data_IF_745106697632
#
_entry.id   IF_745106697632
#
_cell.length_a   1.000
_cell.length_b   1.000
_cell.length_c   1.000
_cell.angle_alpha   90.00
_cell.angle_beta   90.00
_cell.angle_gamma   90.00
#
_symmetry.space_group_name_H-M   'P 1'
#
loop_
_entity.id
_entity.type
_entity.pdbx_description
1 polymer ?
#
# COMPACT_ATOMS: atom_id res chain seq x y z
N UNK A 1 48.17 -15.52 31.15
CA UNK A 1 48.10 -15.00 29.98
C UNK A 1 47.77 -13.30 30.18
N UNK A 2 47.13 -13.05 31.28
CA UNK A 2 47.25 -11.41 31.68
C UNK A 2 48.94 -10.51 31.83
N UNK A 3 49.55 -11.05 32.19
CA UNK A 3 51.07 -10.43 32.14
C UNK A 3 51.60 -10.24 31.22
N UNK A 4 51.52 -11.06 29.93
CA UNK A 4 51.98 -11.22 28.82
C UNK A 4 50.87 -10.22 27.48
N UNK A 5 49.95 -9.94 28.12
CA UNK A 5 49.21 -9.20 27.15
C UNK A 5 49.90 -7.31 27.83
N UNK A 6 50.06 -7.33 29.10
CA UNK A 6 50.62 -6.23 29.63
C UNK A 6 51.90 -5.68 29.09
N UNK A 7 52.62 -6.41 29.02
CA UNK A 7 54.18 -6.43 28.35
C UNK A 7 53.98 -6.15 27.07
N UNK A 8 53.15 -7.02 26.25
CA UNK A 8 53.17 -6.49 24.44
C UNK A 8 52.50 -5.30 24.40
N UNK A 9 51.60 -4.49 24.95
CA UNK A 9 50.80 -3.17 25.53
C UNK A 9 52.05 -2.20 25.83
N UNK A 10 52.51 -2.28 26.60
CA UNK A 10 53.83 -1.25 27.02
C UNK A 10 54.32 -1.04 26.22
N UNK A 11 55.01 -2.24 25.52
CA UNK A 11 56.07 -2.53 24.29
C UNK A 11 55.65 -1.83 23.14
N UNK A 12 54.23 -1.93 22.86
CA UNK A 12 53.72 -1.13 21.53
C UNK A 12 53.44 0.10 21.30
N UNK A 13 53.12 0.52 22.78
CA UNK A 13 53.17 1.85 23.25
C UNK A 13 54.26 2.67 23.62
N UNK A 14 55.10 1.62 23.55
CA UNK A 14 56.56 2.58 23.42
C UNK A 14 57.51 2.47 22.32
N UNK A 15 57.03 1.59 21.73
CA UNK A 15 57.24 1.53 20.23
C UNK A 15 56.44 3.05 19.25
N UNK A 16 55.18 3.12 19.25
CA UNK A 16 54.05 4.02 19.38
C UNK A 16 54.71 5.41 18.97
N UNK A 17 55.40 5.59 20.52
CA UNK A 17 55.99 6.77 20.88
C UNK A 17 57.50 7.39 20.40
N UNK A 18 58.02 6.32 19.85
CA UNK A 18 59.28 6.28 19.13
C UNK A 18 58.84 6.69 17.99
N UNK A 19 58.30 5.59 17.41
CA UNK A 19 57.87 6.13 15.84
C UNK A 19 56.88 7.04 15.49
N UNK A 20 56.98 8.27 16.43
CA UNK A 20 55.59 9.10 16.57
C UNK A 20 55.31 9.37 15.16
N UNK A 21 56.32 9.80 14.37
CA UNK A 21 56.07 10.64 13.12
C UNK A 21 55.46 9.77 12.23
N UNK A 22 55.87 8.67 11.80
CA UNK A 22 55.46 7.53 11.46
C UNK A 22 53.61 7.04 11.30
N UNK A 23 53.52 6.70 12.76
CA UNK A 23 52.29 6.50 13.49
C UNK A 23 51.51 7.43 12.79
N UNK A 24 51.55 8.32 13.00
CA UNK A 24 50.85 9.56 13.30
C UNK A 24 50.51 9.66 11.42
N UNK A 25 51.07 9.79 10.63
CA UNK A 25 50.88 9.45 9.44
C UNK A 25 50.08 8.37 8.77
N UNK A 26 50.42 7.34 9.12
CA UNK A 26 49.49 5.94 9.25
C UNK A 26 47.93 6.45 9.63
N UNK A 27 47.96 6.93 10.94
CA UNK A 27 46.81 7.37 11.80
C UNK A 27 45.38 8.22 10.51
N UNK A 28 46.75 9.21 10.54
CA UNK A 28 45.79 10.41 9.52
C UNK A 28 45.39 9.76 8.01
N UNK A 29 46.37 9.26 7.87
CA UNK A 29 45.74 8.25 6.55
C UNK A 29 44.46 7.33 6.76
N UNK A 30 44.43 6.20 7.89
CA UNK A 30 43.28 5.94 8.25
C UNK A 30 41.83 6.65 8.66
N UNK A 31 42.40 7.45 9.64
CA UNK A 31 41.41 8.46 9.56
C UNK A 31 40.86 9.17 8.11
N UNK A 32 41.61 9.62 7.06
CA UNK A 32 40.89 10.34 5.96
C UNK A 32 40.35 9.36 5.23
N UNK A 33 41.02 7.90 4.94
CA UNK A 33 39.77 7.36 4.75
C UNK A 33 38.63 6.74 5.04
N UNK A 34 38.15 6.93 6.43
CA UNK A 34 37.01 6.37 6.86
C UNK A 34 36.35 7.70 6.78
N UNK A 35 36.87 8.57 7.43
CA UNK A 35 35.96 9.81 6.98
C UNK A 35 35.38 10.24 5.27
N UNK A 36 36.48 9.70 4.63
CA UNK A 36 35.73 9.58 3.34
C UNK A 36 34.60 8.90 2.65
N UNK A 37 35.00 7.17 3.14
CA UNK A 37 34.28 6.37 3.27
C UNK A 37 32.73 6.90 3.75
N UNK A 38 32.75 6.96 5.19
CA UNK A 38 31.41 7.63 5.50
C UNK A 38 30.75 9.25 5.15
N UNK A 39 31.92 10.23 4.36
CA UNK A 39 30.95 11.13 4.32
C UNK A 39 30.10 10.84 2.58
N UNK A 40 30.42 10.11 2.03
CA UNK A 40 30.00 9.62 0.60
C UNK A 40 28.79 8.72 1.20
N UNK A 41 28.22 8.09 2.30
CA UNK A 41 27.04 7.36 2.31
C UNK A 41 25.88 8.80 2.94
N UNK A 42 26.67 9.14 3.96
CA UNK A 42 25.89 10.27 4.50
C UNK A 42 25.72 11.50 3.59
N UNK A 43 26.61 11.75 2.36
CA UNK A 43 26.05 12.89 1.30
C UNK A 43 24.95 12.69 0.46
N UNK A 44 25.10 10.91 0.55
CA UNK A 44 24.25 10.28 -0.58
C UNK A 44 22.74 9.83 0.21
N UNK A 45 22.59 9.87 1.25
CA UNK A 45 21.48 9.74 2.40
C UNK A 45 20.75 11.41 2.32
N UNK A 46 21.58 11.79 2.68
CA UNK A 46 20.86 13.50 2.66
C UNK A 46 20.73 13.87 1.36
N UNK A 47 21.36 13.60 -0.20
CA UNK A 47 21.22 13.93 -1.48
C UNK A 47 19.65 13.35 -1.67
N UNK A 48 19.76 12.22 -1.33
CA UNK A 48 18.60 11.05 -1.53
C UNK A 48 17.28 11.76 -0.53
N UNK A 49 17.23 11.68 0.27
CA UNK A 49 15.97 12.06 1.41
C UNK A 49 15.89 13.70 0.96
N UNK A 50 16.69 14.65 0.44
CA UNK A 50 16.39 15.99 0.32
C UNK A 50 15.61 15.90 -1.37
N UNK A 51 16.28 15.31 -2.55
CA UNK A 51 15.81 14.89 -3.65
C UNK A 51 14.32 14.48 -3.36
N UNK A 52 14.04 13.27 -2.95
CA UNK A 52 12.55 12.72 -2.37
C UNK A 52 11.65 13.48 -2.35
N UNK A 53 12.07 14.11 -1.11
CA UNK A 53 10.88 15.08 -0.59
C UNK A 53 10.88 16.73 -1.32
N UNK A 54 11.70 17.16 -2.37
CA UNK A 54 11.69 18.09 -3.36
C UNK A 54 10.65 17.34 -4.59
N UNK A 55 10.87 16.35 -4.88
CA UNK A 55 9.79 15.84 -5.78
C UNK A 55 8.54 15.94 -4.92
N UNK A 56 8.35 14.56 -4.13
CA UNK A 56 6.87 14.53 -3.57
C UNK A 56 5.91 16.00 -3.54
N UNK A 57 7.14 16.92 -3.11
CA UNK A 57 6.42 18.28 -2.86
C UNK A 57 5.90 18.84 -3.97
N UNK A 58 6.25 18.61 -5.29
CA UNK A 58 5.65 19.21 -6.48
C UNK A 58 5.34 18.61 -7.38
N UNK A 59 5.13 16.95 -7.18
CA UNK A 59 4.53 15.71 -7.94
C UNK A 59 2.75 16.31 -7.86
N UNK A 60 1.78 15.81 -8.73
CA UNK A 60 0.59 16.25 -8.74
C UNK A 60 0.36 14.94 -7.97
N UNK A 61 -0.99 15.46 -7.67
CA UNK A 61 -1.45 14.74 -6.18
C UNK A 61 -1.77 12.61 -7.24
N UNK A 62 -2.22 12.95 -8.13
CA UNK A 62 -2.00 11.90 -9.23
C UNK A 62 -0.74 10.97 -8.84
N UNK A 63 0.16 11.45 -9.19
CA UNK A 63 1.66 10.66 -8.87
C UNK A 63 2.21 10.51 -7.43
N UNK A 64 0.88 10.95 -6.36
CA UNK A 64 1.84 10.78 -4.97
C UNK A 64 1.00 9.95 -4.31
N UNK A 65 -0.02 9.62 -5.17
CA UNK A 65 -1.09 8.31 -4.64
C UNK A 65 -0.62 6.73 -4.17
N UNK A 66 -0.51 6.05 -3.29
CA UNK A 66 -0.12 4.73 -3.02
C UNK A 66 -1.75 4.01 -3.06
N UNK A 67 -0.97 3.02 -4.20
CA UNK A 67 -2.26 1.65 -4.20
C UNK A 67 -1.89 0.35 -3.48
N UNK A 68 -2.10 0.04 -3.14
CA UNK A 68 -2.24 -1.52 -2.52
C UNK A 68 -2.98 -2.26 -3.14
N UNK A 69 -2.95 -3.37 -3.83
CA UNK A 69 -3.98 -4.14 -4.60
C UNK A 69 -3.69 -5.38 -4.09
N UNK A 70 -4.79 -6.19 -3.92
CA UNK A 70 -4.70 -7.46 -3.50
C UNK A 70 -5.54 -8.30 -4.27
N UNK A 71 -5.30 -9.73 -4.82
CA UNK A 71 -5.49 -10.34 -5.49
C UNK A 71 -6.15 -11.76 -5.17
N UNK A 72 -7.63 -12.22 -4.73
CA UNK A 72 -8.15 -13.29 -4.46
C UNK A 72 -7.26 -14.61 -5.74
N UNK A 73 -6.49 -15.68 -5.01
CA UNK A 73 -5.97 -16.68 -5.27
C UNK A 73 -7.09 -17.89 -5.39
N UNK A 74 -6.84 -18.74 -6.55
CA UNK A 74 -7.25 -19.99 -5.98
C UNK A 74 -7.42 -21.49 -5.40
N UNK A 75 -5.95 -20.99 -4.64
CA UNK A 75 -5.73 -21.80 -3.29
C UNK A 75 -6.49 -21.04 -1.66
N UNK A 76 -7.70 -20.01 -2.31
CA UNK A 76 -8.35 -19.73 -1.22
C UNK A 76 -9.44 -20.24 -1.00
N UNK A 77 -10.29 -20.71 -0.09
CA UNK A 77 -11.22 -21.20 0.61
C UNK A 77 -12.38 -21.06 -0.57
N UNK A 78 -13.04 -21.54 -0.65
CA UNK A 78 -14.21 -21.90 -1.83
C UNK A 78 -15.37 -21.07 -1.19
N UNK A 79 -15.43 -22.04 0.12
CA UNK A 79 -16.79 -21.24 1.00
C UNK A 79 -16.90 -19.78 1.49
N UNK A 80 -17.83 -19.26 1.62
CA UNK A 80 -18.47 -17.80 1.36
C UNK A 80 -17.56 -17.54 2.75
N UNK A 81 -17.53 -18.21 4.09
CA UNK A 81 -17.44 -17.92 5.47
C UNK A 81 -15.65 -17.76 4.69
N UNK A 82 -14.77 -18.91 4.22
CA UNK A 82 -13.47 -18.54 4.14
C UNK A 82 -13.49 -17.48 3.11
N UNK A 83 -13.63 -17.27 2.68
CA UNK A 83 -13.30 -16.30 1.44
C UNK A 83 -13.85 -14.44 2.31
N UNK A 84 -14.62 -14.83 3.09
CA UNK A 84 -14.85 -13.34 4.19
C UNK A 84 -13.27 -13.37 4.83
N UNK A 85 -13.03 -14.57 5.89
CA UNK A 85 -11.99 -14.63 6.61
C UNK A 85 -10.47 -14.02 5.85
N UNK A 86 -10.44 -14.97 4.50
CA UNK A 86 -9.05 -14.00 3.83
C UNK A 86 -9.15 -12.74 3.74
N UNK A 87 -10.49 -11.95 3.02
CA UNK A 87 -10.29 -10.67 2.90
C UNK A 87 -10.51 -9.89 3.86
N UNK A 88 -10.95 -10.24 5.29
CA UNK A 88 -11.13 -9.59 6.38
C UNK A 88 -9.40 -9.49 6.92
N UNK A 89 -8.31 -10.54 6.69
CA UNK A 89 -6.95 -10.52 6.97
C UNK A 89 -6.45 -9.39 6.42
N UNK A 90 -6.77 -9.44 4.60
CA UNK A 90 -6.17 -8.42 4.26
C UNK A 90 -6.60 -7.03 3.97
N UNK A 91 -7.20 -6.76 4.34
CA UNK A 91 -8.01 -5.77 5.51
C UNK A 91 -7.25 -4.84 6.24
N UNK A 92 -7.43 -6.23 6.94
CA UNK A 92 -6.55 -5.82 8.65
C UNK A 92 -5.27 -5.86 8.15
N UNK A 93 -4.24 -6.20 7.33
CA UNK A 93 -3.59 -6.12 7.19
C UNK A 93 -2.69 -4.63 6.84
N UNK A 94 -4.02 -4.40 5.67
CA UNK A 94 -3.73 -3.57 4.98
C UNK A 94 -3.72 -1.84 5.40
N UNK A 95 -4.41 -1.83 6.72
CA UNK A 95 -4.84 -1.13 7.13
C UNK A 95 -3.75 -0.89 8.56
N UNK A 96 -3.77 -2.21 9.46
CA UNK A 96 -2.98 -2.04 10.54
C UNK A 96 -1.23 -1.63 10.27
N UNK A 97 -1.03 -2.95 9.35
CA UNK A 97 0.54 -2.89 8.98
C UNK A 97 0.95 -1.44 8.20
N UNK A 98 0.24 -1.30 6.85
CA UNK A 98 0.69 -0.59 5.69
C UNK A 98 -0.04 1.17 5.89
N UNK A 99 -1.46 1.37 6.00
CA UNK A 99 -1.92 2.67 6.47
C UNK A 99 -0.96 3.17 7.66
N UNK A 100 -1.32 2.46 8.69
CA UNK A 100 -0.26 3.03 9.92
C UNK A 100 0.86 3.68 10.07
N UNK A 101 1.86 2.95 8.77
CA UNK A 101 2.95 3.37 8.80
C UNK A 101 3.04 4.69 8.30
N UNK A 102 2.19 5.17 7.06
CA UNK A 102 1.94 6.03 6.35
C UNK A 102 0.91 7.19 6.96
N UNK A 103 0.28 7.11 7.60
CA UNK A 103 -0.92 7.41 8.23
C UNK A 103 -0.05 9.21 8.93
N UNK A 104 0.90 9.33 8.80
CA UNK A 104 1.14 10.79 9.15
C UNK A 104 1.80 11.68 7.50
N UNK A 105 1.66 10.94 6.44
CA UNK A 105 1.90 11.40 5.30
C UNK A 105 0.69 11.55 4.20
N UNK A 106 -0.41 10.44 4.77
CA UNK A 106 -1.83 10.25 3.67
C UNK A 106 -2.96 11.30 4.32
N UNK A 107 -3.39 11.80 3.39
CA UNK A 107 -4.48 12.79 3.90
C UNK A 107 -6.45 11.86 4.09
N UNK A 108 -6.12 11.26 2.70
CA UNK A 108 -7.50 10.39 2.81
C UNK A 108 -6.85 8.79 2.24
N UNK A 109 -8.06 8.10 2.47
CA UNK A 109 -7.72 6.83 1.94
C UNK A 109 -9.40 6.16 2.11
N UNK A 110 -8.82 5.69 0.81
CA UNK A 110 -10.20 5.02 0.48
C UNK A 110 -9.97 3.43 -0.02
N UNK A 111 -10.90 2.19 0.31
CA UNK A 111 -10.93 1.29 -0.32
C UNK A 111 -11.96 0.91 -1.47
N UNK A 112 -10.78 -0.19 -2.30
CA UNK A 112 -11.74 -1.03 -3.67
C UNK A 112 -11.55 -1.46 -3.50
N UNK A 113 -13.00 -2.15 -3.94
CA UNK A 113 -13.23 -3.65 -4.18
C UNK A 113 -13.91 -3.86 -5.47
N UNK A 114 -13.40 -4.56 -5.88
CA UNK A 114 -13.63 -5.52 -7.63
C UNK A 114 -14.57 -6.69 -7.55
N UNK A 115 -15.47 -7.08 -7.71
CA UNK A 115 -15.74 -8.33 -8.13
C UNK A 115 -15.38 -8.88 -9.66
N UNK A 116 -15.64 -10.34 -9.24
CA UNK A 116 -15.56 -11.08 -10.31
C UNK A 116 -16.80 -10.74 -11.36
N UNK A 117 -16.79 -11.15 -12.61
CA UNK A 117 -18.28 -10.44 -13.32
C UNK A 117 -18.95 -12.01 -12.85
N UNK A 118 -20.64 -11.36 -13.16
CA UNK A 118 -21.79 -12.52 -12.64
C UNK A 118 -22.95 -11.57 -14.00
N UNK A 119 -23.77 -12.94 -13.70
CA UNK A 119 -24.61 -12.81 -14.48
C UNK A 119 -26.13 -12.00 -13.90
N UNK A 120 -26.39 -10.49 -14.32
CA UNK A 120 -27.69 -10.11 -13.52
C UNK A 120 -28.95 -11.40 -13.51
N UNK A 121 -29.96 -11.25 -12.78
CA UNK A 121 -31.03 -11.78 -12.87
C UNK A 121 -32.20 -11.00 -12.04
N UNK A 122 -33.59 -11.53 -12.67
CA UNK A 122 -34.37 -10.10 -12.05
C UNK A 122 -34.66 -9.34 -13.46
N UNK A 123 -34.51 -9.57 -14.20
CA UNK A 123 -34.17 -8.41 -15.13
C UNK A 123 -34.44 -8.95 -16.95
N UNK A 124 -35.23 -9.20 -17.36
CA UNK A 124 -35.42 -10.25 -18.81
C UNK A 124 -34.89 -9.41 -19.90
N UNK A 125 -34.83 -8.53 -19.96
CA UNK A 125 -33.45 -7.41 -20.75
C UNK A 125 -32.23 -7.82 -21.21
N UNK A 126 -31.61 -8.36 -19.48
CA UNK A 126 -30.59 -8.93 -18.51
C UNK A 126 -30.14 -10.33 -18.79
N UNK A 127 -31.43 -10.91 -19.28
CA UNK A 127 -31.09 -12.74 -18.80
C UNK A 127 -31.79 -13.43 -19.96
N UNK A 128 -30.45 -12.47 -21.21
CA UNK A 128 -30.61 -13.67 -22.50
C UNK A 128 -29.61 -14.90 -22.52
N UNK A 129 -29.82 -15.39 -23.94
CA UNK A 129 -28.92 -16.52 -23.66
C UNK A 129 -27.35 -16.45 -23.90
N UNK A 130 -26.93 -17.08 -23.47
CA UNK A 130 -25.10 -17.25 -22.85
C UNK A 130 -24.39 -17.01 -23.83
N UNK A 131 -24.90 -16.61 -25.27
CA UNK A 131 -23.53 -16.12 -26.14
C UNK A 131 -23.51 -14.52 -26.15
N UNK A 132 -24.84 -13.88 -25.48
CA UNK A 132 -25.25 -12.57 -25.63
C UNK A 132 -25.48 -11.91 -24.00
N UNK A 133 -25.56 -12.85 -23.83
CA UNK A 133 -25.88 -12.57 -22.02
C UNK A 133 -24.73 -11.53 -21.41
N UNK A 134 -25.35 -10.14 -21.13
CA UNK A 134 -24.39 -9.17 -20.25
C UNK A 134 -24.11 -9.43 -19.05
N UNK A 135 -22.69 -9.13 -18.97
CA UNK A 135 -21.95 -9.95 -17.79
C UNK A 135 -21.62 -8.64 -16.69
N UNK A 136 -21.58 -8.00 -15.18
CA UNK A 136 -21.10 -7.26 -14.83
C UNK A 136 -20.55 -7.14 -13.58
N UNK A 137 -19.57 -6.34 -13.21
CA UNK A 137 -19.14 -6.55 -11.99
C UNK A 137 -19.84 -5.61 -11.03
N UNK A 138 -19.57 -5.84 -9.19
CA UNK A 138 -19.69 -4.70 -8.38
C UNK A 138 -18.65 -4.46 -8.16
N UNK A 139 -18.29 -2.97 -8.12
CA UNK A 139 -17.68 -2.28 -8.13
C UNK A 139 -17.66 -1.20 -6.21
N UNK A 140 -17.59 -1.74 -5.08
CA UNK A 140 -17.23 -0.98 -4.04
C UNK A 140 -16.39 0.11 -3.57
N UNK A 141 -16.71 1.17 -3.32
CA UNK A 141 -15.42 2.32 -3.45
C UNK A 141 -16.10 2.84 -1.98
N UNK A 142 -15.22 2.53 -1.16
CA UNK A 142 -15.54 4.13 0.14
C UNK A 142 -15.21 5.94 -0.43
N UNK A 143 -15.38 6.13 0.48
CA UNK A 143 -15.23 7.99 0.77
C UNK A 143 -16.21 8.34 -0.85
N UNK A 144 -17.03 7.75 -1.15
CA UNK A 144 -17.97 8.17 -1.98
C UNK A 144 -19.10 9.34 -1.74
N UNK A 145 -19.21 9.40 -0.07
CA UNK A 145 -19.50 10.59 0.43
C UNK A 145 -20.39 11.52 -0.58
N UNK A 146 -21.72 12.02 0.18
CA UNK A 146 -23.21 12.25 -0.31
C UNK A 146 -22.45 13.88 -1.23
N UNK A 147 -20.97 14.45 -1.19
CA UNK A 147 -20.45 15.68 -1.06
C UNK A 147 -19.59 15.04 -2.77
N UNK A 148 -19.84 13.98 -3.13
CA UNK A 148 -18.97 14.18 -4.51
C UNK A 148 -19.50 12.91 -5.30
N UNK A 149 -21.06 12.57 -4.69
CA UNK A 149 -21.92 11.71 -5.95
C UNK A 149 -23.27 12.33 -5.60
N UNK A 150 -24.32 12.42 -6.50
CA UNK A 150 -25.46 12.84 -6.20
C UNK A 150 -26.26 12.40 -6.73
N UNK A 151 -27.53 11.51 -5.78
CA UNK A 151 -28.10 10.20 -5.90
C UNK A 151 -29.39 11.20 -6.97
N UNK A 152 -29.68 10.88 -7.94
CA UNK A 152 -30.72 10.79 -8.99
C UNK A 152 -32.43 10.75 -8.88
N UNK A 153 -32.31 9.63 -8.33
CA UNK A 153 -33.22 8.75 -7.83
C UNK A 153 -33.47 7.57 -6.93
N UNK A 154 -34.07 7.14 -6.12
CA UNK A 154 -33.86 5.63 -4.94
C UNK A 154 -32.89 6.18 -3.99
N UNK A 155 -32.46 5.44 -3.30
CA UNK A 155 -31.72 4.96 -1.97
C UNK A 155 -30.54 4.87 -2.08
N UNK A 156 -29.23 5.67 -1.01
CA UNK A 156 -28.19 4.55 -1.32
C UNK A 156 -28.41 3.23 -0.79
N UNK A 157 -27.60 2.20 -0.92
CA UNK A 157 -27.51 0.87 -0.74
C UNK A 157 -27.13 0.75 0.48
N UNK A 158 -27.96 0.19 1.56
CA UNK A 158 -27.82 0.14 2.91
C UNK A 158 -26.73 -1.09 3.49
N UNK A 159 -26.24 -0.93 4.96
CA UNK A 159 -25.98 -1.96 5.59
C UNK A 159 -26.82 -2.88 6.16
N UNK A 160 -28.14 -3.23 5.90
CA UNK A 160 -28.78 -4.31 6.12
C UNK A 160 -29.12 -4.71 4.89
N UNK A 161 -29.15 -4.47 3.60
CA UNK A 161 -29.08 -4.92 2.43
C UNK A 161 -27.87 -5.53 2.53
N UNK A 162 -26.61 -4.98 2.56
CA UNK A 162 -25.15 -5.64 2.40
C UNK A 162 -25.21 -6.97 3.33
N UNK A 163 -26.01 -7.05 4.28
CA UNK A 163 -25.59 -7.83 5.70
C UNK A 163 -26.84 -9.11 5.22
N UNK A 164 -27.29 -8.67 4.13
CA UNK A 164 -28.65 -9.86 3.95
C UNK A 164 -28.32 -11.24 3.18
N UNK A 165 -29.09 -12.38 3.39
CA UNK A 165 -28.63 -13.78 2.92
C UNK A 165 -28.85 -13.73 1.27
N UNK A 166 -28.02 -14.34 0.66
CA UNK A 166 -28.10 -14.50 -0.69
C UNK A 166 -29.48 -14.92 -1.16
N UNK A 167 -30.55 -14.71 0.03
CA UNK A 167 -32.02 -14.84 -1.16
C UNK A 167 -32.35 -13.79 -1.40
N UNK A 168 -31.88 -12.68 -0.81
CA UNK A 168 -32.32 -11.22 -0.87
C UNK A 168 -30.84 -10.24 -2.14
N UNK A 169 -32.20 -9.90 -2.62
CA UNK A 169 -31.20 -9.14 -3.85
C UNK A 169 -30.61 -7.94 -3.57
N UNK A 170 -29.33 -8.24 -3.72
CA UNK A 170 -28.14 -6.70 -3.63
C UNK A 170 -28.84 -5.36 -3.94
N UNK A 171 -28.81 -4.53 -2.78
CA UNK A 171 -28.90 -3.02 -4.17
C UNK A 171 -27.68 -2.41 -4.63
N UNK A 172 -27.93 -1.78 -5.53
CA UNK A 172 -26.59 -0.99 -6.37
C UNK A 172 -26.93 -0.42 -6.58
N UNK A 173 -25.69 1.03 -6.69
CA UNK A 173 -25.89 2.20 -6.93
C UNK A 173 -25.18 2.30 -8.77
N UNK A 174 -26.15 2.79 -9.54
CA UNK A 174 -25.64 2.66 -11.22
C UNK A 174 -25.75 4.24 -11.50
N UNK A 175 -24.68 4.17 -12.26
CA UNK A 175 -24.29 5.98 -12.82
C UNK A 175 -25.38 5.96 -13.91
N UNK A 176 -25.27 6.90 -14.53
CA UNK A 176 -26.15 7.67 -15.64
C UNK A 176 -26.16 7.05 -17.19
N UNK A 177 -24.57 6.59 -16.97
CA UNK A 177 -24.56 5.93 -18.09
C UNK A 177 -24.62 4.36 -18.24
N UNK A 178 -24.16 3.64 -17.25
CA UNK A 178 -24.58 2.46 -16.88
C UNK A 178 -26.49 2.06 -16.41
N UNK A 179 -26.98 3.07 -16.27
CA UNK A 179 -28.42 2.96 -16.24
C UNK A 179 -28.84 2.50 -18.07
N UNK A 180 -28.35 3.95 -18.87
CA UNK A 180 -28.61 3.75 -20.35
C UNK A 180 -28.28 2.26 -21.40
N UNK A 181 -26.73 1.54 -20.39
CA UNK A 181 -26.16 0.80 -21.09
C UNK A 181 -27.14 -0.56 -20.37
N UNK A 182 -27.73 -0.30 -19.67
CA UNK A 182 -28.05 -1.68 -19.17
C UNK A 182 -30.11 -1.93 -19.75
N UNK A 183 -30.05 -0.73 -20.48
CA UNK A 183 -31.52 -0.18 -20.82
C UNK A 183 -32.73 -0.38 -19.37
N UNK A 184 -32.09 -0.11 -18.54
CA UNK A 184 -33.50 -0.02 -17.30
C UNK A 184 -33.96 1.01 -16.97
N UNK A 185 -35.37 1.33 -17.10
CA UNK A 185 -36.53 2.36 -16.75
C UNK A 185 -36.59 2.33 -15.62
N UNK A 186 -36.32 3.10 -14.54
CA UNK A 186 -36.18 3.45 -13.24
C UNK A 186 -37.66 4.42 -12.68
#
# INVERSE_FOLDING_TARGET
>A
MMPMIRFAYVMAVRRAVSGWRLESVLFGGILLAVALMASGVIFSDLLSNASLRHELLRAPAEEVNITVRSFSSQDEPSTTAGRRTVYQERLDFARNEIATVFAPYINEQSQVVDTATFYFKGHPQLELDNEVRPRGSIIYMSGFGPDRIRVLQGSWPGAENAAAGSDTPMDVAVDTLGLELLGLDI
#
